data_IF_152421581406
#
_entry.id   IF_152421581406
#
_cell.length_a   1.000
_cell.length_b   1.000
_cell.length_c   1.000
_cell.angle_alpha   90.00
_cell.angle_beta   90.00
_cell.angle_gamma   90.00
#
_symmetry.space_group_name_H-M   'P 1'
#
loop_
_entity.id
_entity.type
_entity.pdbx_description
1 polymer ?
#
# COMPACT_ATOMS: atom_id res chain seq x y z
N UNK A 1 -20.99 8.60 3.20
CA UNK A 1 -19.60 7.56 2.64
C UNK A 1 -19.19 6.46 3.91
N UNK A 2 -19.67 4.74 3.61
CA UNK A 2 -19.77 3.75 4.13
C UNK A 2 -17.86 4.04 4.67
N UNK A 3 -17.23 3.72 5.61
CA UNK A 3 -15.67 3.70 6.04
C UNK A 3 -14.56 2.86 5.34
N UNK A 4 -15.50 1.68 4.81
CA UNK A 4 -15.02 0.88 3.64
C UNK A 4 -14.65 1.73 2.86
N UNK A 5 -15.66 2.83 1.56
CA UNK A 5 -15.82 3.38 0.78
C UNK A 5 -14.33 4.15 1.02
N UNK A 6 -14.31 4.84 2.19
CA UNK A 6 -13.20 5.61 2.46
C UNK A 6 -12.20 5.05 2.47
N UNK A 7 -11.79 4.03 2.90
CA UNK A 7 -10.51 3.32 2.95
C UNK A 7 -10.10 2.84 1.82
N UNK A 8 -10.59 2.27 0.76
CA UNK A 8 -10.76 2.17 -0.59
C UNK A 8 -10.15 3.32 -1.71
N UNK A 9 -11.22 4.31 -1.39
CA UNK A 9 -10.45 5.46 -2.03
C UNK A 9 -9.09 5.71 -1.52
N UNK A 10 -8.46 6.05 -0.47
CA UNK A 10 -6.89 6.62 0.44
C UNK A 10 -6.07 5.28 -0.29
N UNK A 11 -6.57 4.24 -0.65
CA UNK A 11 -5.56 2.73 -0.55
C UNK A 11 -5.36 3.49 -2.48
N UNK A 12 -6.47 3.30 -3.44
CA UNK A 12 -6.46 3.36 -4.29
C UNK A 12 -5.53 5.30 -4.59
N UNK A 13 -5.68 5.64 -4.16
CA UNK A 13 -4.68 7.32 -3.80
C UNK A 13 -3.34 6.88 -3.92
N UNK A 14 -2.95 6.04 -2.61
CA UNK A 14 -2.07 5.64 -2.40
C UNK A 14 -0.92 5.01 -3.59
N UNK A 15 -1.91 4.29 -4.06
CA UNK A 15 -1.44 3.47 -5.29
C UNK A 15 -1.15 4.28 -6.45
N UNK A 16 -1.54 4.93 -7.07
CA UNK A 16 -1.79 5.79 -7.89
C UNK A 16 -0.03 7.12 -7.99
N UNK A 17 -0.01 7.74 -6.36
CA UNK A 17 0.78 8.60 -5.96
C UNK A 17 2.47 7.85 -6.32
N UNK A 18 1.82 6.44 -5.44
CA UNK A 18 3.40 5.54 -5.96
C UNK A 18 3.88 5.55 -7.42
N UNK A 19 2.48 5.13 -7.99
CA UNK A 19 3.06 4.68 -9.65
C UNK A 19 3.35 6.37 -10.29
N UNK A 20 3.17 7.40 -10.20
CA UNK A 20 3.41 8.67 -10.70
C UNK A 20 5.00 8.92 -9.87
N UNK A 21 5.23 8.50 -8.71
CA UNK A 21 6.18 8.98 -7.73
C UNK A 21 7.64 7.69 -8.54
N UNK A 22 7.47 6.73 -8.98
CA UNK A 22 7.84 5.48 -9.27
C UNK A 22 8.20 6.06 -10.77
N UNK A 23 7.41 6.79 -11.93
CA UNK A 23 7.29 7.11 -12.73
C UNK A 23 9.07 8.41 -13.16
N UNK A 24 8.80 9.47 -11.84
CA UNK A 24 9.73 10.46 -11.58
C UNK A 24 10.58 10.19 -11.17
N UNK A 25 10.73 8.99 -10.86
CA UNK A 25 12.53 7.79 -10.45
C UNK A 25 13.24 7.92 -11.64
N UNK A 26 13.01 7.95 -12.71
CA UNK A 26 13.77 7.80 -14.00
C UNK A 26 13.85 9.07 -14.66
N UNK A 27 14.19 10.16 -13.40
CA UNK A 27 14.51 11.51 -14.23
C UNK A 27 14.64 12.16 -12.88
N UNK A 28 16.80 11.97 -12.65
CA UNK A 28 17.54 11.84 -13.27
C UNK A 28 17.99 10.78 -13.70
N UNK A 29 18.50 10.09 -14.76
CA UNK A 29 18.81 8.64 -15.18
C UNK A 29 20.07 7.62 -14.17
N UNK A 30 19.38 7.45 -13.66
CA UNK A 30 20.47 6.86 -12.55
C UNK A 30 20.39 4.74 -12.55
N UNK A 31 20.97 4.15 -12.26
CA UNK A 31 20.81 2.24 -12.39
C UNK A 31 20.15 2.08 -10.88
N UNK A 32 20.24 2.75 -9.96
CA UNK A 32 19.66 2.86 -8.75
C UNK A 32 18.46 3.29 -8.46
N UNK A 33 18.09 4.57 -9.35
CA UNK A 33 16.68 5.38 -9.34
C UNK A 33 16.33 4.33 -10.79
N UNK A 34 16.73 4.00 -11.49
CA UNK A 34 15.59 2.68 -12.24
C UNK A 34 15.17 1.75 -11.56
N UNK A 35 16.20 1.16 -10.53
CA UNK A 35 15.32 -0.12 -10.00
C UNK A 35 14.53 0.34 -8.92
N UNK A 36 14.77 1.22 -8.42
CA UNK A 36 13.65 1.61 -7.03
C UNK A 36 12.49 2.07 -7.99
N UNK A 37 12.45 2.55 -8.99
CA UNK A 37 11.32 2.81 -10.06
C UNK A 37 10.11 2.22 -10.28
N UNK A 38 11.15 0.79 -10.50
CA UNK A 38 10.09 -0.44 -11.01
C UNK A 38 9.89 -0.93 -10.12
N UNK A 39 10.69 -0.85 -8.59
CA UNK A 39 9.99 -1.72 -7.30
C UNK A 39 8.66 -0.87 -7.02
N UNK A 40 9.12 0.48 -7.33
CA UNK A 40 7.69 1.60 -6.89
C UNK A 40 6.18 1.35 -7.14
N UNK A 41 6.65 1.42 -9.29
CA UNK A 41 5.64 1.31 -9.44
C UNK A 41 5.04 -0.18 -9.55
N UNK A 42 5.36 -1.04 -9.37
CA UNK A 42 5.46 -2.82 -8.94
C UNK A 42 4.50 -2.87 -7.52
N UNK A 43 4.76 -2.10 -6.49
CA UNK A 43 3.78 -2.36 -5.40
C UNK A 43 2.53 -1.49 -5.42
N UNK A 44 3.10 -0.22 -6.14
CA UNK A 44 1.96 1.03 -6.22
C UNK A 44 0.62 0.04 -7.03
N UNK A 45 0.96 -0.12 -7.86
CA UNK A 45 -0.21 -1.00 -9.28
C UNK A 45 -0.14 -2.37 -8.11
N UNK A 46 0.43 -3.09 -7.81
CA UNK A 46 -0.22 -4.31 -6.39
C UNK A 46 -1.16 -4.01 -5.65
N UNK A 47 -0.82 -1.85 -4.78
CA UNK A 47 -1.77 -1.73 -4.21
C UNK A 47 -3.18 -1.41 -4.60
N UNK A 48 -3.00 -0.97 -5.71
CA UNK A 48 -4.27 -0.72 -6.91
C UNK A 48 -5.23 -1.69 -7.06
N UNK A 49 -4.50 -2.59 -7.37
CA UNK A 49 -5.12 -4.18 -7.78
C UNK A 49 -5.92 -4.78 -6.98
N UNK A 50 -4.95 -4.81 -5.66
CA UNK A 50 -5.86 -5.29 -4.35
C UNK A 50 -7.32 -4.43 -4.43
N UNK A 51 -7.27 -3.32 -4.58
CA UNK A 51 -8.37 -3.00 -4.30
C UNK A 51 -9.55 -3.04 -5.04
N UNK A 52 -9.28 -3.24 -6.98
CA UNK A 52 -10.54 -4.00 -7.70
C UNK A 52 -10.25 -5.80 -7.44
N UNK A 53 -9.68 -6.36 -6.60
CA UNK A 53 -9.60 -7.86 -6.84
C UNK A 53 -8.65 -8.22 -6.04
N UNK A 54 -8.82 -9.83 -4.70
CA UNK A 54 -8.31 -10.29 -4.39
C UNK A 54 -7.53 -11.44 -4.93
N UNK A 55 -6.33 -11.27 -5.53
CA UNK A 55 -5.76 -12.51 -6.32
C UNK A 55 -5.27 -13.11 -4.85
N UNK A 56 -5.32 -14.68 -5.15
CA UNK A 56 -5.00 -15.99 -4.15
C UNK A 56 -4.16 -15.63 -4.11
N UNK A 57 -2.72 -15.57 -4.68
CA UNK A 57 -1.51 -15.50 -4.38
C UNK A 57 -1.26 -14.49 -3.89
N UNK A 58 -1.62 -13.26 -3.53
CA UNK A 58 -1.41 -12.12 -2.53
C UNK A 58 -1.85 -12.36 -0.81
N UNK A 59 -3.00 -13.00 -1.18
CA UNK A 59 -3.45 -13.42 0.21
C UNK A 59 -3.01 -14.74 0.87
N UNK A 60 -2.24 -15.67 -0.16
CA UNK A 60 -1.07 -16.56 0.70
C UNK A 60 -0.13 -16.20 0.93
N UNK A 61 0.82 -15.67 0.03
CA UNK A 61 2.24 -15.13 0.38
C UNK A 61 2.13 -13.61 0.94
N UNK A 62 1.38 -12.61 0.88
CA UNK A 62 1.65 -10.98 1.48
C UNK A 62 -0.05 -10.97 2.31
N UNK A 63 -0.22 -11.77 3.60
CA UNK A 63 -1.22 -11.38 4.52
C UNK A 63 -0.97 -10.45 5.06
N UNK A 64 0.74 -10.08 5.05
CA UNK A 64 0.45 -8.51 5.89
C UNK A 64 -0.02 -7.47 5.37
N UNK A 65 -0.42 -7.57 4.23
CA UNK A 65 -1.10 -6.58 3.72
C UNK A 65 -2.28 -6.95 3.74
N UNK A 66 -3.04 -7.44 4.25
CA UNK A 66 -4.40 -7.31 4.66
C UNK A 66 -4.59 -6.91 5.77
N UNK A 67 -3.52 -6.69 6.90
CA UNK A 67 -4.19 -5.57 8.04
C UNK A 67 -3.42 -4.38 8.14
N UNK A 68 -4.03 -3.63 8.95
CA UNK A 68 -3.99 -2.66 9.28
C UNK A 68 -2.09 -2.10 9.44
N UNK A 69 -1.49 -3.11 10.26
CA UNK A 69 -0.45 -2.63 10.80
C UNK A 69 0.58 -3.28 9.48
N UNK A 70 0.39 -3.87 9.04
CA UNK A 70 1.37 -4.29 7.81
C UNK A 70 0.73 -3.60 6.48
N UNK A 71 -0.20 -3.31 6.00
CA UNK A 71 -0.28 -1.84 5.27
C UNK A 71 1.01 -0.89 5.41
N UNK A 72 0.30 -0.55 7.11
CA UNK A 72 1.09 1.11 7.86
C UNK A 72 2.56 0.68 7.18
N UNK A 73 2.89 -0.58 7.85
CA UNK A 73 4.58 -0.27 8.19
C UNK A 73 4.90 -0.41 5.75
N UNK A 74 3.94 -1.06 5.32
CA UNK A 74 4.82 -1.00 3.93
C UNK A 74 4.58 0.60 3.34
N UNK A 75 3.52 0.72 4.02
CA UNK A 75 3.37 2.61 3.34
C UNK A 75 4.75 3.29 3.56
N UNK A 76 5.10 3.20 4.96
CA UNK A 76 6.17 3.72 5.60
C UNK A 76 7.27 3.47 4.91
N UNK A 77 7.45 2.08 4.57
CA UNK A 77 8.68 2.03 3.87
C UNK A 77 8.91 2.22 2.40
N UNK A 78 7.94 2.21 1.85
CA UNK A 78 7.48 2.83 0.52
C UNK A 78 8.05 4.23 0.29
N UNK A 79 7.08 5.45 1.36
CA UNK A 79 7.40 6.78 1.13
C UNK A 79 9.20 6.59 1.99
N UNK A 80 9.66 6.15 2.73
CA UNK A 80 11.33 6.00 2.62
C UNK A 80 11.72 5.86 1.90
N UNK A 81 11.70 5.18 0.99
CA UNK A 81 11.80 4.67 -0.26
C UNK A 81 12.23 5.86 -1.66
N UNK A 82 10.79 6.45 -1.56
CA UNK A 82 10.41 7.32 -2.09
C UNK A 82 10.96 8.67 -1.90
N UNK A 83 11.55 9.09 -0.36
CA UNK A 83 12.17 10.30 -0.44
C UNK A 83 14.10 10.38 -1.06
N UNK A 84 13.57 11.08 -1.85
CA UNK A 84 15.27 11.37 -2.84
C UNK A 84 15.31 13.29 -3.07
N UNK A 85 16.05 13.57 -3.47
CA UNK A 85 16.77 14.87 -3.98
C UNK A 85 15.69 15.89 -4.16
N UNK A 86 14.96 15.66 -5.24
CA UNK A 86 13.42 16.06 -5.76
C UNK A 86 12.27 16.36 -4.88
N UNK A 87 11.85 18.03 -5.10
CA UNK A 87 10.67 17.54 -4.23
C UNK A 87 9.67 17.47 -4.35
N UNK A 88 9.06 17.07 -5.71
CA UNK A 88 8.29 16.48 -6.14
C UNK A 88 7.95 14.74 -5.23
N UNK A 89 8.93 14.26 -5.15
CA UNK A 89 9.98 12.66 -4.61
C UNK A 89 9.81 13.11 -3.23
N UNK A 90 10.18 13.65 -2.78
CA UNK A 90 9.64 14.14 -1.25
C UNK A 90 8.63 14.26 -0.50
N UNK A 91 7.49 15.28 -1.80
CA UNK A 91 6.04 15.49 -1.32
C UNK A 91 5.71 14.25 -1.41
N UNK A 92 5.72 13.43 -2.61
CA UNK A 92 5.06 12.11 -2.84
C UNK A 92 5.58 10.86 -1.68
N UNK A 93 6.36 11.03 -1.23
CA UNK A 93 6.70 10.16 -0.14
C UNK A 93 6.71 10.22 1.12
N UNK A 94 6.55 11.84 1.44
CA UNK A 94 5.94 12.43 2.76
C UNK A 94 4.30 11.90 3.10
N UNK A 95 3.81 12.42 1.77
CA UNK A 95 2.39 11.69 1.78
C UNK A 95 2.16 10.04 2.16
N UNK A 96 2.89 9.42 1.40
CA UNK A 96 2.68 8.38 1.55
C UNK A 96 3.14 7.19 2.57
N UNK A 97 3.73 8.14 3.42
CA UNK A 97 4.60 7.68 4.99
C UNK A 97 3.90 8.37 5.68
N UNK A 98 3.70 9.17 5.82
CA UNK A 98 2.50 10.16 6.84
C UNK A 98 0.88 9.11 6.74
N UNK A 99 0.85 8.79 5.60
CA UNK A 99 -0.38 7.90 5.67
C UNK A 99 -0.35 6.65 5.82
N UNK A 100 0.48 5.98 5.69
CA UNK A 100 1.33 4.78 6.28
C UNK A 100 0.97 4.91 8.24
N UNK A 101 2.07 6.12 8.68
CA UNK A 101 1.96 6.26 10.11
C UNK A 101 0.66 6.36 10.69
N UNK A 102 -0.48 7.24 9.77
CA UNK A 102 -1.99 7.29 10.24
C UNK A 102 -2.83 5.56 10.03
N UNK A 103 -2.44 4.44 8.97
CA UNK A 103 -2.66 3.14 8.88
C UNK A 103 -2.10 2.55 10.49
N UNK A 104 -1.10 2.90 10.65
CA UNK A 104 -0.35 2.01 12.17
C UNK A 104 -0.94 2.79 13.29
N UNK A 105 -1.32 4.32 13.47
CA UNK A 105 -1.98 4.45 14.42
C UNK A 105 -3.49 4.28 14.55
N UNK A 106 -4.12 3.99 13.23
CA UNK A 106 -5.49 3.14 13.37
C UNK A 106 -5.77 1.66 14.29
N UNK A 107 -4.77 0.83 13.82
CA UNK A 107 -4.45 -0.29 14.68
C UNK A 107 -4.68 -0.30 15.95
N UNK A 108 -4.06 0.98 16.69
CA UNK A 108 -4.64 0.94 18.20
C UNK A 108 -6.24 1.12 18.35
N UNK A 109 -6.92 1.70 17.01
CA UNK A 109 -8.56 2.05 17.52
C UNK A 109 -9.08 0.92 17.76
N UNK A 110 -9.41 0.01 18.23
CA UNK A 110 -10.64 -1.14 18.09
C UNK A 110 -11.86 -0.72 17.52
N UNK A 111 -12.00 -0.10 17.53
CA UNK A 111 -13.68 0.48 16.66
C UNK A 111 -14.22 0.35 15.07
N UNK A 112 -12.57 0.00 14.05
CA UNK A 112 -12.43 0.21 13.04
C UNK A 112 -12.72 -0.90 12.87
N UNK A 113 -14.02 -1.45 12.07
CA UNK A 113 -14.06 -2.71 11.44
C UNK A 113 -12.88 -2.91 10.22
N UNK A 114 -12.15 -3.97 9.94
CA UNK A 114 -11.71 -4.02 8.90
C UNK A 114 -12.35 -4.41 7.69
N UNK A 115 -11.94 -3.41 6.63
CA UNK A 115 -13.16 -3.19 5.07
C UNK A 115 -12.96 -5.10 5.14
N UNK A 116 -14.27 -4.94 3.81
CA UNK A 116 -14.15 -6.57 2.98
C UNK A 116 -13.22 -6.93 2.57
N UNK A 117 -12.36 -6.36 2.20
CA UNK A 117 -10.98 -6.92 1.27
C UNK A 117 -9.90 -7.96 2.66
N UNK A 118 -10.44 -7.39 4.05
CA UNK A 118 -9.35 -7.84 5.11
C UNK A 118 -10.58 -9.19 5.25
N UNK A 119 -11.54 -9.07 5.62
CA UNK A 119 -12.66 -10.46 5.85
C UNK A 119 -12.39 -11.47 4.56
N UNK A 120 -12.52 -11.21 3.64
CA UNK A 120 -12.57 -12.42 2.45
C UNK A 120 -11.15 -13.50 2.29
N UNK A 121 -10.12 -12.35 2.62
CA UNK A 121 -8.94 -13.27 2.61
C UNK A 121 -8.99 -14.03 3.95
N UNK A 122 -9.26 -13.79 5.03
CA UNK A 122 -9.66 -15.33 6.31
C UNK A 122 -10.82 -16.15 6.04
N UNK A 123 -11.37 -16.08 5.01
CA UNK A 123 -12.43 -17.21 4.49
C UNK A 123 -12.07 -18.27 3.71
N UNK A 124 -10.86 -17.75 3.18
CA UNK A 124 -10.62 -18.86 2.28
C UNK A 124 -9.19 -19.64 3.20
N UNK A 125 -9.24 -19.93 4.41
CA UNK A 125 -7.97 -20.22 5.34
C UNK A 125 -8.96 -20.87 6.50
N UNK A 126 -9.65 -21.78 6.73
CA UNK A 126 -10.30 -22.32 7.92
C UNK A 126 -11.48 -23.25 7.71
N UNK A 127 -12.06 -23.09 6.77
CA UNK A 127 -12.97 -24.02 6.46
C UNK A 127 -12.89 -25.45 5.89
N UNK A 128 -11.37 -25.77 5.82
CA UNK A 128 -11.16 -27.36 5.03
C UNK A 128 -10.33 -28.19 6.06
N UNK A 129 -10.24 -27.73 7.22
CA UNK A 129 -9.12 -28.27 7.90
C UNK A 129 -10.16 -28.78 9.58
N UNK A 130 -11.24 -29.36 9.79
CA UNK A 130 -11.75 -30.31 10.54
C UNK A 130 -12.22 -31.32 9.86
#
# INVERSE_FOLDING_TARGET
MDFSDTFRLVNLAVGVIMVLGGISQFFPFGFQSLIIGIYVILFGLSVALLEFQIPPQLSRYASFLFSFAGRGAFYIFVGCILLDHHVLRVIAGAIVGVVGVGYVALEFIPSVEPPANMREADQGWGAEQV
#
